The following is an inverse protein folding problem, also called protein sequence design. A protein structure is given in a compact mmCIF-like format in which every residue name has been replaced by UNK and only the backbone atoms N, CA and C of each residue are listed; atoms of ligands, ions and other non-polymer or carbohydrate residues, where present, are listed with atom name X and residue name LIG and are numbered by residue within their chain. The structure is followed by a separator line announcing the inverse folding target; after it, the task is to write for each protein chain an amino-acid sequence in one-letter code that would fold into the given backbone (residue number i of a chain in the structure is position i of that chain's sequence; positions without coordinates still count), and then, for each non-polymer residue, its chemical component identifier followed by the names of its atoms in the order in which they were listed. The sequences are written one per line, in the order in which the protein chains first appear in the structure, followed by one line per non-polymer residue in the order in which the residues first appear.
data_IF_722744163112
#
_entry.id   IF_722744163112
#
_cell.length_a   1.000
_cell.length_b   1.000
_cell.length_c   1.000
_cell.angle_alpha   90.00
_cell.angle_beta   90.00
_cell.angle_gamma   90.00
#
_symmetry.space_group_name_H-M   'P 1'
#
loop_
_entity.id
_entity.type
_entity.pdbx_description
1 polymer ?
#
# COMPACT_ATOMS: atom_id res chain seq x y z
N UNK A 1 -7.25 -22.59 16.27
CA UNK A 1 -6.61 -20.96 16.72
C UNK A 1 -5.50 -19.86 15.66
N UNK A 2 -5.00 -21.11 15.01
CA UNK A 2 -4.36 -20.50 13.98
C UNK A 2 -4.54 -19.98 12.63
N UNK A 3 -6.15 -20.34 12.44
CA UNK A 3 -7.13 -19.92 11.49
C UNK A 3 -7.14 -18.15 11.74
N UNK A 4 -7.71 -17.78 13.06
CA UNK A 4 -7.50 -16.56 13.49
C UNK A 4 -6.65 -15.42 13.02
N UNK A 5 -5.33 -16.31 13.76
CA UNK A 5 -3.95 -15.56 13.52
C UNK A 5 -3.71 -15.28 12.47
N UNK A 6 -3.81 -16.31 11.62
CA UNK A 6 -3.40 -16.20 10.15
C UNK A 6 -4.45 -15.13 9.27
N UNK A 7 -5.63 -14.87 9.73
CA UNK A 7 -6.40 -13.92 8.95
C UNK A 7 -5.52 -12.54 9.37
N UNK A 8 -5.47 -12.64 10.89
CA UNK A 8 -4.89 -11.21 11.75
C UNK A 8 -4.14 -10.95 10.40
N UNK A 9 -3.09 -11.63 11.03
CA UNK A 9 -1.73 -11.06 9.51
C UNK A 9 -1.90 -10.85 8.29
N UNK A 10 -3.00 -10.92 7.25
CA UNK A 10 -3.63 -10.71 5.86
C UNK A 10 -3.78 -8.92 6.44
N UNK A 11 -4.90 -8.80 7.51
CA UNK A 11 -5.10 -7.56 7.63
C UNK A 11 -3.87 -6.71 7.58
N UNK A 12 -3.20 -7.26 8.05
CA UNK A 12 -1.88 -6.35 8.48
C UNK A 12 -1.31 -5.95 7.44
N UNK A 13 -1.26 -7.11 6.12
CA UNK A 13 -0.55 -7.05 5.27
C UNK A 13 -1.29 -6.49 4.20
N UNK A 14 -2.40 -5.54 4.46
CA UNK A 14 -3.35 -4.84 3.07
C UNK A 14 -2.62 -3.75 3.12
N UNK A 15 -2.00 -3.36 1.28
CA UNK A 15 -2.31 -2.45 0.92
C UNK A 15 -3.77 -1.85 0.16
N UNK A 16 -3.35 -0.64 0.24
CA UNK A 16 -4.28 0.48 -0.83
C UNK A 16 -3.51 1.20 -1.72
N UNK A 17 -4.03 1.28 -2.98
CA UNK A 17 -3.94 1.91 -3.72
C UNK A 17 -4.32 2.60 -4.65
N UNK A 18 -4.56 4.02 -4.33
CA UNK A 18 -5.64 5.31 -4.86
C UNK A 18 -5.32 5.41 -6.18
N UNK A 19 -6.33 5.38 -6.94
CA UNK A 19 -6.10 6.15 -8.05
C UNK A 19 -6.98 6.58 -8.88
N UNK A 20 -6.66 7.16 -9.60
CA UNK A 20 -8.49 7.93 -10.63
C UNK A 20 -8.46 7.22 -11.87
N UNK A 21 -9.81 7.65 -12.32
CA UNK A 21 -9.76 7.05 -13.97
C UNK A 21 -9.03 8.05 -14.76
N UNK A 22 -9.24 6.93 -15.83
CA UNK A 22 -8.27 7.61 -17.29
C UNK A 22 -6.68 8.00 -16.59
N UNK A 23 -5.96 7.27 -15.99
CA UNK A 23 -4.89 7.40 -15.30
C UNK A 23 -4.07 6.54 -15.77
N UNK A 24 -3.23 6.60 -17.22
CA UNK A 24 -2.23 5.75 -17.75
C UNK A 24 -1.11 5.47 -16.41
N UNK A 25 -0.43 6.48 -16.04
CA UNK A 25 0.10 5.59 -14.71
C UNK A 25 -0.07 5.06 -13.52
N UNK A 26 -1.23 5.21 -13.16
CA UNK A 26 -1.82 4.20 -12.07
C UNK A 26 -2.17 2.48 -12.50
N UNK A 27 -2.20 2.71 -14.30
CA UNK A 27 -2.41 1.37 -14.48
C UNK A 27 -0.63 0.77 -15.17
N UNK A 28 0.27 1.73 -14.92
CA UNK A 28 1.66 1.04 -14.92
C UNK A 28 2.02 1.04 -13.64
N UNK A 29 1.41 1.72 -12.89
CA UNK A 29 1.50 1.34 -10.94
C UNK A 29 1.40 0.23 -11.02
N UNK A 30 0.22 -0.18 -11.14
CA UNK A 30 -0.54 -1.60 -10.83
C UNK A 30 0.40 -2.81 -10.93
N UNK A 31 0.63 -2.44 -12.46
CA UNK A 31 1.45 -3.90 -13.52
C UNK A 31 2.37 -3.83 -12.45
N UNK A 32 3.15 -2.88 -12.53
CA UNK A 32 4.51 -3.03 -11.80
C UNK A 32 4.74 -3.40 -10.37
N UNK A 33 3.33 -3.85 -9.54
CA UNK A 33 3.82 -4.31 -8.09
C UNK A 33 3.97 -5.29 -7.96
N UNK A 34 4.18 -6.55 -9.25
CA UNK A 34 5.03 -8.05 -8.98
C UNK A 34 4.55 -8.45 -8.31
N UNK A 35 5.66 -9.34 -7.37
CA UNK A 35 5.62 -10.06 -6.68
C UNK A 35 5.03 -9.28 -5.41
N UNK A 36 4.66 -8.59 -5.03
CA UNK A 36 3.67 -7.77 -4.06
C UNK A 36 2.21 -8.03 -3.97
N UNK A 37 1.70 -8.85 -4.96
CA UNK A 37 0.46 -9.39 -5.15
C UNK A 37 0.11 -10.76 -4.30
N UNK A 38 1.50 -10.66 -4.28
CA UNK A 38 1.41 -12.32 -3.50
C UNK A 38 1.43 -12.51 -2.10
N UNK A 39 2.58 -11.18 -1.43
CA UNK A 39 2.71 -10.90 -0.22
C UNK A 39 1.58 -9.66 -0.01
N UNK A 40 1.05 -9.41 -0.60
CA UNK A 40 0.16 -8.55 0.11
C UNK A 40 -1.42 -8.79 -0.31
N UNK A 41 -2.42 -8.39 0.19
CA UNK A 41 -3.47 -8.58 -0.38
C UNK A 41 -3.34 -6.94 -0.78
N UNK A 42 -3.51 -6.26 -2.15
CA UNK A 42 -3.81 -5.15 -2.75
C UNK A 42 -5.33 -4.56 -2.72
N UNK A 43 -5.30 -3.37 -2.10
CA UNK A 43 -6.97 -3.15 -2.56
C UNK A 43 -7.20 -1.55 -3.19
N UNK A 44 -7.27 -1.99 -4.49
CA UNK A 44 -7.48 -0.45 -5.29
C UNK A 44 -8.64 0.26 -5.00
N UNK A 45 -8.55 1.62 -4.64
CA UNK A 45 -9.44 2.75 -4.00
C UNK A 45 -9.53 3.82 -5.28
N UNK A 46 -10.75 4.48 -5.10
CA UNK A 46 -10.56 5.62 -6.41
C UNK A 46 -10.99 6.91 -5.41
N UNK A 47 -10.14 7.69 -5.99
CA UNK A 47 -9.52 9.07 -5.07
C UNK A 47 -10.99 9.84 -4.58
N UNK A 48 -11.79 9.46 -5.46
CA UNK A 48 -13.43 10.00 -4.63
C UNK A 48 -13.91 8.72 -3.42
N UNK A 49 -13.27 8.18 -3.18
CA UNK A 49 -13.83 7.49 -2.27
C UNK A 49 -13.70 8.00 -0.97
N UNK A 50 -12.58 9.10 -1.03
CA UNK A 50 -12.62 9.54 0.13
C UNK A 50 -10.91 10.10 0.57
N UNK A 51 -10.36 10.16 -1.13
CA UNK A 51 -8.73 10.18 -1.05
C UNK A 51 -8.61 11.39 -2.02
N UNK A 52 -9.37 12.38 -2.26
CA UNK A 52 -9.51 13.49 -2.99
C UNK A 52 -7.85 14.02 -2.89
N UNK A 53 -7.27 14.35 -1.35
CA UNK A 53 -6.32 15.19 -1.73
C UNK A 53 -4.93 14.36 -2.00
N UNK A 54 -5.11 13.17 -2.51
CA UNK A 54 -4.23 12.18 -3.48
C UNK A 54 -4.60 12.65 -5.12
N UNK A 55 -5.56 13.34 -5.17
CA UNK A 55 -5.34 13.04 -6.90
C UNK A 55 -4.65 13.65 -7.85
N UNK A 56 -3.45 14.84 -7.34
CA UNK A 56 -2.75 14.66 -8.38
C UNK A 56 -1.32 14.06 -8.35
N UNK A 57 -1.46 13.02 -7.06
CA UNK A 57 -0.40 12.22 -6.74
C UNK A 57 -0.27 10.77 -6.91
N UNK A 58 -1.34 10.24 -7.49
CA UNK A 58 -2.21 8.83 -7.81
C UNK A 58 -0.95 8.93 -8.90
N UNK A 59 -0.46 7.59 -9.03
CA UNK A 59 -1.09 6.32 -7.98
C UNK A 59 -0.66 6.35 -6.57
N UNK A 60 -1.13 6.03 -5.80
CA UNK A 60 -0.48 6.22 -4.45
C UNK A 60 -0.30 4.91 -3.26
N UNK A 61 0.65 4.77 -2.90
CA UNK A 61 0.41 3.13 -2.46
C UNK A 61 -0.06 3.29 -0.31
N UNK A 62 -0.93 3.12 -0.03
CA UNK A 62 -0.69 3.38 1.70
C UNK A 62 -1.09 2.27 2.22
N UNK A 63 -0.38 2.04 3.24
CA UNK A 63 -0.32 1.00 4.92
C UNK A 63 -1.13 1.82 5.06
N UNK A 64 -2.53 1.39 6.09
CA UNK A 64 -3.23 2.37 6.96
C UNK A 64 -3.19 4.00 6.14
N UNK A 65 -2.37 4.79 6.96
CA UNK A 65 -2.03 6.15 6.72
C UNK A 65 -1.16 6.32 6.13
N UNK A 66 0.04 5.43 6.09
CA UNK A 66 1.63 5.84 5.92
C UNK A 66 1.51 5.29 4.07
N UNK A 67 1.84 6.66 3.57
CA UNK A 67 2.01 6.62 2.54
C UNK A 67 3.55 5.95 2.15
N UNK A 68 3.21 4.42 1.29
CA UNK A 68 4.79 4.20 1.25
C UNK A 68 5.27 4.31 -0.31
N UNK A 69 4.41 4.80 -1.50
CA UNK A 69 5.04 4.80 -2.68
C UNK A 69 4.25 6.06 -3.47
N UNK A 70 4.61 6.68 -4.16
CA UNK A 70 3.47 7.33 -5.08
C UNK A 70 4.14 7.88 -6.42
N UNK A 71 3.20 8.12 -7.51
CA UNK A 71 3.51 8.41 -8.54
C UNK A 71 3.93 7.25 -9.51
N UNK A 72 5.25 7.13 -9.53
CA UNK A 72 5.80 6.23 -10.43
C UNK A 72 6.00 4.99 -9.49
N UNK A 73 5.56 4.27 -9.25
CA UNK A 73 5.53 3.13 -8.90
C UNK A 73 6.75 2.05 -8.64
N UNK A 74 7.44 1.33 -7.70
CA UNK A 74 8.40 0.47 -7.54
C UNK A 74 8.16 -0.96 -6.41
N UNK A 75 8.05 -1.37 -6.94
CA UNK A 75 7.71 -2.52 -6.15
C UNK A 75 8.69 -3.49 -4.81
N UNK A 76 10.28 -2.51 -5.44
CA UNK A 76 11.45 -2.29 -4.26
C UNK A 76 11.07 -1.12 -3.09
N UNK A 77 10.72 -0.25 -3.42
CA UNK A 77 10.86 1.22 -3.06
C UNK A 77 9.33 0.40 -2.20
N UNK A 78 8.55 0.16 -2.38
CA UNK A 78 6.96 -0.16 -1.54
C UNK A 78 7.65 -1.40 -0.48
N UNK A 79 8.21 -2.38 -0.81
CA UNK A 79 8.76 -3.53 0.24
C UNK A 79 9.66 -2.86 0.99
N UNK A 80 10.30 -1.69 0.52
CA UNK A 80 11.93 -1.58 1.43
C UNK A 80 10.92 -0.69 2.44
N UNK A 81 10.03 0.40 1.73
CA UNK A 81 9.56 1.16 3.25
C UNK A 81 8.52 0.91 4.19
N UNK A 82 7.89 -0.98 3.58
CA UNK A 82 7.17 -1.23 4.55
C UNK A 82 7.73 -2.30 5.55
N UNK A 83 9.04 -2.23 5.13
CA UNK A 83 9.81 -3.00 5.98
C UNK A 83 10.11 -1.66 7.22
N UNK A 84 11.12 -0.88 6.28
CA UNK A 84 10.97 0.25 7.18
C UNK A 84 10.72 0.85 8.46
N UNK A 85 8.71 0.69 8.25
CA UNK A 85 8.30 1.25 8.97
C UNK A 85 7.47 0.29 9.77
N UNK A 86 7.89 -0.83 9.42
CA UNK A 86 7.30 -2.36 10.74
C UNK A 86 8.52 -2.34 11.64
N UNK A 87 9.88 -2.06 10.88
CA UNK A 87 11.13 -2.59 12.01
C UNK A 87 10.83 -1.29 13.29
N UNK A 88 10.53 -0.04 12.71
CA UNK A 88 10.78 1.13 13.56
C UNK A 88 9.61 1.29 14.43
N UNK A 89 8.49 0.73 13.83
CA UNK A 89 7.24 0.67 14.74
C UNK A 89 7.41 -0.70 15.90
N UNK A 90 8.25 -1.50 15.53
CA UNK A 90 8.46 -2.77 16.57
C UNK A 90 9.52 -2.18 17.06
N UNK A 91 10.42 -1.60 16.95
CA UNK A 91 11.66 -1.13 17.72
C UNK A 91 11.58 0.03 18.76
N UNK A 92 11.11 0.80 18.45
CA UNK A 92 10.56 2.13 19.19
C UNK A 92 9.23 1.96 19.90
N UNK A 93 8.58 0.75 19.81
CA UNK A 93 7.06 0.54 20.38
C UNK A 93 6.35 1.47 20.11
N UNK A 94 6.46 2.21 19.11
CA UNK A 94 5.25 3.52 18.51
C UNK A 94 4.59 3.15 17.87
N UNK A 95 3.05 3.29 18.48
CA UNK A 95 1.99 3.03 17.50
C UNK A 95 1.37 3.99 16.79
N UNK A 96 1.42 4.05 15.50
CA UNK A 96 1.15 4.83 14.41
C UNK A 96 0.02 5.07 13.79
#
# INVERSE_FOLDING_TARGET
MSKVSFDYIRDMSTLRIVVTKNCELCEKGLKSLGFLNNLFTIQKVDVEEGYEEFLLRVPVVLYGKKVLDEGILNQFNILKNFLKYKILKILLNIDF
#
